data_IF_517036839516
#
_entry.id   IF_517036839516
#
_cell.length_a   1.000
_cell.length_b   1.000
_cell.length_c   1.000
_cell.angle_alpha   90.00
_cell.angle_beta   90.00
_cell.angle_gamma   90.00
#
_symmetry.space_group_name_H-M   'P 1'
#
loop_
_entity.id
_entity.type
_entity.pdbx_description
1 polymer ?
#
# COMPACT_ATOMS: atom_id res chain seq x y z
N UNK A 1 -13.38 -48.40 36.81
CA UNK A 1 -14.73 -48.14 35.99
C UNK A 1 -14.18 -47.23 34.81
N UNK A 2 -13.84 -47.60 33.88
CA UNK A 2 -14.23 -47.61 32.56
C UNK A 2 -14.84 -46.49 32.19
N UNK A 3 -14.90 -45.98 31.28
CA UNK A 3 -14.54 -45.84 29.72
C UNK A 3 -13.56 -44.34 29.41
N UNK A 4 -12.99 -44.54 28.28
CA UNK A 4 -12.41 -44.75 27.17
C UNK A 4 -13.36 -43.98 26.15
N UNK A 5 -12.82 -43.32 24.95
CA UNK A 5 -13.47 -43.14 24.00
C UNK A 5 -11.98 -42.89 22.93
N UNK A 6 -11.70 -43.71 22.19
CA UNK A 6 -10.79 -43.31 21.25
C UNK A 6 -11.54 -42.86 19.40
N UNK A 7 -10.92 -42.87 18.85
CA UNK A 7 -11.63 -43.16 17.22
C UNK A 7 -11.35 -41.45 16.87
N UNK A 8 -11.45 -41.38 15.48
CA UNK A 8 -10.63 -41.62 14.68
C UNK A 8 -10.27 -40.84 12.82
N UNK A 9 -8.88 -41.15 12.66
CA UNK A 9 -8.80 -40.79 11.21
C UNK A 9 -9.31 -40.06 10.57
N UNK A 10 -9.19 -38.96 9.70
CA UNK A 10 -9.52 -38.83 7.96
C UNK A 10 -8.68 -38.69 6.93
N UNK A 11 -8.34 -39.48 6.28
CA UNK A 11 -7.28 -39.64 5.47
C UNK A 11 -7.82 -38.97 4.29
N UNK A 12 -6.96 -38.00 3.80
CA UNK A 12 -7.34 -36.94 2.07
C UNK A 12 -7.87 -36.44 2.08
N UNK A 13 -6.90 -35.33 1.03
CA UNK A 13 -6.94 -34.50 -0.24
C UNK A 13 -6.14 -34.27 -1.09
N UNK A 14 -5.11 -35.13 -1.81
CA UNK A 14 -4.73 -34.40 -2.86
C UNK A 14 -5.18 -33.76 -3.88
N UNK A 15 -4.36 -32.90 -3.97
CA UNK A 15 -4.95 -31.71 -5.37
C UNK A 15 -3.79 -30.59 -5.50
N UNK A 16 -3.30 -31.07 -6.72
CA UNK A 16 -2.38 -30.50 -7.37
C UNK A 16 -2.99 -29.18 -7.99
N UNK A 17 -2.81 -28.16 -8.10
CA UNK A 17 -2.97 -27.01 -9.39
C UNK A 17 -1.64 -26.69 -9.97
N UNK A 18 -1.70 -27.37 -11.30
CA UNK A 18 -0.40 -27.04 -12.65
C UNK A 18 -1.25 -25.63 -12.96
N UNK A 19 0.89 -25.08 -13.43
CA UNK A 19 0.97 -24.04 -14.71
C UNK A 19 0.51 -22.93 -14.75
N UNK A 20 0.46 -21.73 -14.25
CA UNK A 20 0.14 -20.86 -14.83
C UNK A 20 1.53 -19.57 -15.36
N UNK A 21 2.15 -19.83 -15.53
CA UNK A 21 3.38 -19.16 -16.66
C UNK A 21 2.86 -17.93 -17.56
N UNK A 22 2.55 -16.28 -17.36
CA UNK A 22 2.14 -15.29 -18.48
C UNK A 22 3.59 -14.52 -18.15
N UNK A 23 3.68 -14.59 -19.72
CA UNK A 23 4.48 -13.65 -20.32
C UNK A 23 3.70 -13.01 -20.91
N UNK A 24 3.37 -12.26 -21.24
CA UNK A 24 2.76 -10.94 -22.09
C UNK A 24 3.22 -9.51 -21.91
N UNK A 25 4.50 -9.18 -22.77
CA UNK A 25 4.75 -7.62 -22.55
C UNK A 25 3.89 -6.66 -23.98
N UNK A 26 2.60 -6.33 -23.58
CA UNK A 26 1.85 -5.35 -24.36
C UNK A 26 2.49 -4.35 -25.28
N UNK A 27 3.02 -4.16 -26.12
CA UNK A 27 3.73 -3.20 -27.19
C UNK A 27 2.59 -2.83 -28.02
N UNK A 28 1.40 -2.70 -28.23
CA UNK A 28 1.01 -1.99 -29.60
C UNK A 28 0.19 -1.03 -29.68
N UNK A 29 0.86 0.24 -30.12
CA UNK A 29 0.39 0.68 -31.46
C UNK A 29 -0.98 1.68 -31.52
N UNK A 30 -0.55 2.83 -31.29
CA UNK A 30 -1.65 3.82 -32.05
C UNK A 30 -0.81 5.03 -32.77
N UNK A 31 -1.06 5.75 -33.95
CA UNK A 31 -2.41 5.67 -34.41
C UNK A 31 -2.17 6.28 -36.04
N UNK A 32 -2.61 5.30 -36.92
CA UNK A 32 -2.65 5.55 -38.17
C UNK A 32 -2.81 7.42 -38.57
N UNK A 33 -2.23 8.08 -39.46
CA UNK A 33 -2.41 9.19 -40.49
C UNK A 33 -2.06 8.53 -41.89
N UNK A 34 -2.87 8.34 -42.97
CA UNK A 34 -2.31 8.32 -44.65
C UNK A 34 -2.65 10.06 -45.31
N UNK A 35 -1.64 9.85 -46.25
CA UNK A 35 -2.36 9.47 -47.57
C UNK A 35 -1.36 10.75 -48.30
N UNK A 36 -1.24 10.47 -49.90
CA UNK A 36 -0.22 10.81 -50.77
C UNK A 36 0.27 11.80 -51.67
N UNK A 37 1.15 11.63 -52.14
CA UNK A 37 1.61 11.99 -54.05
C UNK A 37 2.84 12.16 -54.02
N UNK A 38 2.95 11.63 -55.13
CA UNK A 38 4.30 11.60 -55.87
C UNK A 38 4.39 12.70 -56.92
N UNK A 39 6.16 12.80 -57.31
CA UNK A 39 6.51 13.27 -58.21
C UNK A 39 7.79 14.21 -58.49
N UNK A 40 8.85 13.83 -58.80
CA UNK A 40 9.67 14.99 -59.56
C UNK A 40 11.48 15.36 -58.78
N UNK A 41 12.37 14.66 -59.40
CA UNK A 41 13.84 14.84 -59.14
C UNK A 41 14.28 16.22 -60.35
N UNK A 42 15.70 16.89 -60.51
CA UNK A 42 17.10 16.34 -59.91
C UNK A 42 18.15 17.89 -59.68
N UNK A 43 19.13 17.76 -59.29
CA UNK A 43 19.97 18.55 -59.43
C UNK A 43 20.13 19.85 -58.33
N UNK A 44 21.17 20.02 -57.88
CA UNK A 44 22.19 20.80 -57.68
C UNK A 44 23.04 20.62 -56.95
N UNK A 45 24.37 19.97 -56.49
CA UNK A 45 25.23 20.22 -55.36
C UNK A 45 26.30 21.25 -55.86
N UNK A 46 26.50 22.33 -55.43
CA UNK A 46 27.99 22.51 -54.28
C UNK A 46 27.82 23.18 -52.59
N UNK A 47 28.54 21.99 -52.55
CA UNK A 47 28.80 22.88 -50.95
C UNK A 47 29.85 23.98 -50.71
N UNK A 48 29.65 24.43 -49.94
CA UNK A 48 31.12 24.86 -48.78
C UNK A 48 29.33 24.63 -47.68
N UNK A 49 29.60 23.82 -45.98
CA UNK A 49 30.75 24.23 -45.09
C UNK A 49 30.17 22.63 -43.84
N UNK A 50 31.04 22.43 -42.98
CA UNK A 50 31.27 21.65 -42.28
C UNK A 50 30.47 22.07 -41.22
N UNK A 51 28.65 21.95 -40.58
CA UNK A 51 28.09 21.79 -39.80
C UNK A 51 28.47 20.39 -39.38
N UNK A 52 29.92 20.50 -38.32
CA UNK A 52 29.83 19.60 -37.53
C UNK A 52 28.97 18.99 -36.54
N UNK A 53 28.33 18.24 -36.56
CA UNK A 53 26.89 17.77 -35.85
C UNK A 53 27.72 17.50 -34.65
N UNK A 54 27.73 18.43 -33.78
CA UNK A 54 28.26 17.48 -32.46
C UNK A 54 27.47 16.75 -31.73
N UNK A 55 28.17 15.04 -31.22
CA UNK A 55 26.87 14.45 -30.76
C UNK A 55 26.66 14.85 -29.78
N UNK A 56 25.38 15.08 -29.72
CA UNK A 56 23.85 15.15 -29.31
C UNK A 56 24.16 14.05 -28.08
N UNK A 57 24.85 14.42 -26.94
CA UNK A 57 25.29 13.82 -25.63
C UNK A 57 24.36 13.27 -25.02
N UNK A 58 23.57 12.29 -25.20
CA UNK A 58 22.14 12.18 -24.17
C UNK A 58 23.19 12.29 -22.91
N UNK A 59 22.92 13.31 -22.34
CA UNK A 59 23.03 13.53 -20.67
C UNK A 59 22.08 12.00 -19.75
N UNK A 60 22.66 11.22 -19.57
CA UNK A 60 22.19 10.51 -18.63
C UNK A 60 22.70 10.93 -17.41
N UNK A 61 21.10 12.26 -17.28
CA UNK A 61 20.77 12.55 -16.12
C UNK A 61 20.86 11.04 -15.23
N UNK A 62 21.98 10.64 -14.36
CA UNK A 62 22.20 10.02 -13.30
C UNK A 62 20.89 10.90 -12.43
N UNK A 63 19.62 10.75 -12.28
CA UNK A 63 18.75 10.87 -10.93
C UNK A 63 19.77 10.79 -10.01
N UNK A 64 20.09 11.65 -9.02
CA UNK A 64 20.75 11.43 -8.02
C UNK A 64 19.26 10.58 -7.24
N UNK A 65 19.29 9.18 -6.96
CA UNK A 65 18.37 8.62 -6.05
C UNK A 65 18.41 9.69 -4.31
N UNK A 66 16.72 10.49 -4.98
CA UNK A 66 16.26 10.96 -4.08
C UNK A 66 16.91 10.67 -2.74
N UNK A 67 17.66 11.15 -2.19
CA UNK A 67 17.69 10.58 -0.79
C UNK A 67 16.65 10.12 0.07
N UNK A 68 16.17 9.23 0.35
CA UNK A 68 15.50 8.90 1.27
C UNK A 68 16.06 9.63 2.59
N UNK A 69 15.36 10.87 2.52
CA UNK A 69 15.62 11.71 3.79
C UNK A 69 15.26 11.04 4.97
N UNK A 70 16.23 10.08 5.39
CA UNK A 70 16.06 9.88 6.97
C UNK A 70 15.28 10.69 7.90
N UNK A 71 13.89 10.09 7.71
CA UNK A 71 12.08 10.78 8.69
C UNK A 71 12.64 11.20 9.80
N UNK A 72 13.74 11.96 10.11
CA UNK A 72 13.98 12.46 11.63
C UNK A 72 12.66 12.61 12.64
N UNK A 73 13.51 11.58 13.62
CA UNK A 73 12.36 11.43 14.29
C UNK A 73 12.59 12.69 15.18
N UNK A 74 11.17 13.53 14.77
CA UNK A 74 10.24 14.33 15.12
C UNK A 74 9.97 13.93 16.88
N UNK A 75 10.80 14.64 17.91
CA UNK A 75 10.19 13.98 18.99
C UNK A 75 8.58 14.75 19.29
N UNK A 76 7.88 14.16 18.47
CA UNK A 76 5.88 14.40 18.87
C UNK A 76 6.00 13.38 19.83
N UNK A 77 5.52 14.34 21.07
CA UNK A 77 5.11 13.93 21.93
C UNK A 77 4.55 12.70 21.98
N UNK A 78 5.33 11.52 21.89
CA UNK A 78 4.43 9.91 21.72
C UNK A 78 3.43 9.79 23.25
N UNK A 79 1.83 10.11 22.64
CA UNK A 79 1.05 9.70 23.03
C UNK A 79 1.26 8.00 23.46
N UNK A 80 1.48 7.59 24.25
CA UNK A 80 1.75 5.93 24.55
C UNK A 80 -0.12 5.23 23.92
N UNK A 81 0.31 4.35 23.75
CA UNK A 81 -0.82 3.49 22.74
C UNK A 81 -1.56 3.14 23.93
N UNK A 82 -1.39 2.66 25.57
CA UNK A 82 -1.88 2.54 26.78
C UNK A 82 -2.48 3.95 27.38
N UNK A 83 -2.69 5.18 26.51
CA UNK A 83 -3.42 6.55 26.99
C UNK A 83 -4.64 6.08 27.32
N UNK A 84 -5.87 6.25 28.36
CA UNK A 84 -6.63 6.41 28.40
C UNK A 84 -7.63 6.94 27.42
N UNK A 85 -7.05 8.76 27.32
CA UNK A 85 -8.07 9.30 26.39
C UNK A 85 -8.13 8.60 25.01
N UNK A 86 -6.53 7.88 24.76
CA UNK A 86 -6.85 7.57 23.26
C UNK A 86 -7.76 6.19 23.29
N UNK A 87 -8.01 5.43 24.31
CA UNK A 87 -8.61 4.33 24.61
C UNK A 87 -10.15 4.72 24.46
N UNK A 88 -10.61 5.96 25.16
CA UNK A 88 -12.00 6.13 24.71
C UNK A 88 -12.19 6.91 23.77
N UNK A 89 -11.72 7.30 22.67
CA UNK A 89 -11.72 7.94 21.47
C UNK A 89 -11.43 6.51 20.50
N UNK A 90 -10.87 5.62 20.74
CA UNK A 90 -11.00 4.47 19.88
C UNK A 90 -12.23 3.42 20.01
N UNK A 91 -12.35 3.53 21.19
CA UNK A 91 -13.78 2.82 21.56
C UNK A 91 -15.59 3.56 20.47
N UNK A 92 -15.07 4.13 19.87
CA UNK A 92 -16.52 4.86 19.21
C UNK A 92 -15.90 4.37 17.57
N UNK A 93 -14.72 4.20 17.19
CA UNK A 93 -14.38 4.24 16.15
C UNK A 93 -14.06 2.23 16.00
N UNK A 94 -14.09 1.58 16.48
CA UNK A 94 -14.15 0.40 16.96
C UNK A 94 -15.77 -0.53 16.75
N UNK A 95 -15.94 -1.65 16.60
CA UNK A 95 -17.03 -2.43 16.69
C UNK A 95 -17.00 -2.49 18.37
N UNK A 96 -18.63 -2.09 18.71
CA UNK A 96 -19.36 -2.65 19.76
C UNK A 96 -19.07 -3.73 20.62
N UNK A 97 -17.90 -3.59 21.66
CA UNK A 97 -18.20 -4.89 22.54
C UNK A 97 -16.24 -5.20 22.33
N UNK A 98 -15.55 -4.41 21.59
CA UNK A 98 -14.29 -4.55 21.26
C UNK A 98 -13.46 -4.36 22.72
N UNK A 99 -12.49 -5.25 23.31
CA UNK A 99 -11.86 -4.91 24.55
C UNK A 99 -10.69 -4.33 24.04
N UNK A 100 -10.35 -3.27 24.49
CA UNK A 100 -9.44 -1.72 23.79
C UNK A 100 -7.97 -2.41 24.42
N UNK A 101 -7.96 -3.36 25.78
CA UNK A 101 -6.62 -3.60 26.06
C UNK A 101 -5.86 -4.75 25.18
N UNK A 102 -7.06 -5.65 25.07
CA UNK A 102 -6.78 -6.78 23.88
C UNK A 102 -6.19 -6.29 22.56
N UNK A 103 -7.24 -5.14 22.34
CA UNK A 103 -6.77 -4.33 20.93
C UNK A 103 -6.06 -4.13 20.36
N UNK A 104 -5.44 -3.12 22.10
CA UNK A 104 -4.10 -2.23 21.33
C UNK A 104 -2.81 -3.12 21.50
N UNK A 105 -2.75 -4.64 22.24
CA UNK A 105 -1.34 -5.44 21.90
C UNK A 105 -0.85 -5.38 20.78
N UNK A 106 0.38 -5.44 20.65
CA UNK A 106 1.32 -5.69 19.72
C UNK A 106 1.39 -4.62 18.48
N UNK A 107 0.79 -3.08 18.54
CA UNK A 107 1.26 -2.77 17.50
C UNK A 107 2.06 -1.61 19.33
N UNK A 108 2.99 -0.95 18.00
CA UNK A 108 4.27 -0.10 18.26
C UNK A 108 3.91 1.22 18.81
N UNK A 109 2.83 2.24 18.21
CA UNK A 109 2.36 3.15 18.49
C UNK A 109 1.23 3.75 18.39
N UNK A 110 0.88 4.79 18.82
CA UNK A 110 -1.02 5.12 19.25
C UNK A 110 -1.48 5.17 17.48
N UNK A 111 -0.33 5.93 16.86
CA UNK A 111 -0.73 6.25 15.23
C UNK A 111 -1.03 5.15 14.68
N UNK A 112 -0.35 4.33 14.71
CA UNK A 112 -0.09 2.49 13.89
C UNK A 112 -1.68 2.23 14.29
N UNK A 113 -2.20 1.86 15.75
CA UNK A 113 -3.28 1.39 15.91
C UNK A 113 -4.32 2.11 15.88
N UNK A 114 -4.40 3.92 16.13
CA UNK A 114 -5.75 4.27 15.46
C UNK A 114 -5.82 4.42 14.06
N UNK A 115 -4.42 4.08 13.09
CA UNK A 115 -4.39 3.98 11.53
C UNK A 115 -5.39 2.35 11.37
N UNK A 116 -5.01 2.02 12.19
CA UNK A 116 -6.16 0.67 12.08
C UNK A 116 -6.91 0.34 11.88
N UNK A 117 -7.75 1.17 13.41
CA UNK A 117 -8.95 1.22 14.13
C UNK A 117 -9.76 1.96 12.75
N UNK A 118 -9.23 3.07 12.08
CA UNK A 118 -9.90 3.99 10.85
C UNK A 118 -10.70 3.11 9.99
N UNK A 119 -8.95 2.76 9.12
CA UNK A 119 -8.95 1.82 8.36
C UNK A 119 -10.36 0.67 8.04
N UNK A 120 -10.66 0.35 9.73
CA UNK A 120 -11.60 -0.75 9.64
C UNK A 120 -12.70 -0.52 9.68
N UNK A 121 -12.95 0.59 10.10
CA UNK A 121 -14.86 1.52 9.76
C UNK A 121 -13.76 2.07 8.98
N UNK A 122 -13.60 2.49 8.07
CA UNK A 122 -13.54 2.87 6.68
C UNK A 122 -13.74 1.91 5.68
N UNK A 123 -13.57 1.33 5.47
CA UNK A 123 -13.25 -0.40 4.59
C UNK A 123 -14.35 -1.35 4.66
N UNK A 124 -15.25 -1.02 5.60
CA UNK A 124 -16.15 -1.97 6.43
C UNK A 124 -15.21 -3.47 6.41
N UNK A 125 -14.10 -3.77 6.82
CA UNK A 125 -13.33 -5.01 7.24
C UNK A 125 -13.26 -5.03 8.73
N UNK A 126 -13.13 -5.88 9.33
CA UNK A 126 -13.28 -5.57 10.58
C UNK A 126 -11.81 -5.95 11.23
N UNK A 127 -11.73 -5.03 12.18
CA UNK A 127 -10.82 -4.55 12.87
C UNK A 127 -9.63 -5.42 13.69
N UNK A 128 -10.29 -6.89 13.95
CA UNK A 128 -9.59 -7.87 14.54
C UNK A 128 -9.04 -8.55 13.27
N UNK A 129 -9.58 -8.32 11.43
CA UNK A 129 -8.83 -9.26 10.64
C UNK A 129 -7.70 -8.28 10.09
N UNK A 130 -7.99 -6.70 10.09
CA UNK A 130 -7.07 -5.97 9.57
C UNK A 130 -5.39 -6.09 10.80
N UNK A 131 -6.09 -6.24 11.97
CA UNK A 131 -4.95 -6.32 13.19
C UNK A 131 -4.10 -7.50 12.77
N UNK A 132 -4.47 -9.14 12.75
CA UNK A 132 -3.93 -9.92 12.38
C UNK A 132 -3.27 -9.79 10.89
N UNK A 133 -3.58 -9.83 9.92
CA UNK A 133 -2.84 -9.23 8.75
C UNK A 133 -1.70 -8.39 8.93
N UNK A 134 -1.96 -7.39 9.58
CA UNK A 134 -0.73 -6.12 9.76
C UNK A 134 0.05 -6.52 10.75
N UNK A 135 0.29 -7.73 12.11
CA UNK A 135 0.67 -8.01 12.96
C UNK A 135 1.26 -9.06 12.99
N UNK A 136 0.53 -10.31 12.86
CA UNK A 136 0.81 -11.57 12.58
C UNK A 136 1.14 -12.01 11.19
N UNK A 137 0.74 -11.75 10.10
CA UNK A 137 1.20 -11.47 8.52
C UNK A 137 2.21 -10.77 8.05
N UNK A 138 2.39 -9.68 9.08
CA UNK A 138 3.38 -8.61 8.37
C UNK A 138 3.24 -7.51 7.40
N UNK A 139 1.70 -7.91 6.83
CA UNK A 139 1.38 -7.19 5.97
C UNK A 139 1.37 -5.69 5.65
N UNK A 140 1.51 -4.79 4.70
CA UNK A 140 1.13 -3.45 4.87
C UNK A 140 -0.42 -3.66 5.17
N UNK A 141 -0.94 -2.36 5.57
CA UNK A 141 -2.26 -1.92 5.94
C UNK A 141 -2.68 -1.70 4.51
N UNK A 142 -2.37 -1.21 3.46
CA UNK A 142 -2.65 -1.06 2.06
C UNK A 142 -2.99 -2.68 1.53
N UNK A 143 -2.15 -3.94 1.39
CA UNK A 143 -2.19 -5.28 1.52
C UNK A 143 -3.48 -5.91 1.95
N UNK A 144 -3.11 -5.72 3.37
CA UNK A 144 -4.18 -6.19 4.10
C UNK A 144 -5.71 -5.68 3.69
N UNK A 145 -5.97 -4.38 3.10
CA UNK A 145 -6.88 -3.67 2.96
C UNK A 145 -7.38 -4.32 1.78
N UNK A 146 -6.41 -4.73 0.88
CA UNK A 146 -6.53 -4.61 -0.81
C UNK A 146 -7.37 -6.47 -0.62
N UNK A 147 -6.45 -7.44 0.18
CA UNK A 147 -6.43 -8.61 0.05
C UNK A 147 -8.22 -8.87 1.18
N UNK A 148 -8.68 -7.66 1.28
CA UNK A 148 -10.22 -8.26 2.17
C UNK A 148 -11.15 -7.82 1.39
N UNK A 149 -10.98 -6.46 0.71
CA UNK A 149 -11.73 -5.83 -0.23
C UNK A 149 -10.92 -5.06 -1.67
N UNK A 150 -10.69 -6.09 -2.71
CA UNK A 150 -9.70 -5.60 -3.77
C UNK A 150 -10.82 -4.60 -4.59
N UNK A 151 -11.99 -4.05 -4.09
CA UNK A 151 -13.01 -3.73 -5.31
C UNK A 151 -12.56 -2.41 -4.65
N UNK A 152 -11.93 -2.06 -3.41
CA UNK A 152 -12.22 -0.71 -2.43
C UNK A 152 -10.30 0.28 -3.32
N UNK A 153 -10.54 1.21 -3.29
CA UNK A 153 -8.90 1.89 -3.27
C UNK A 153 -8.09 1.87 -1.90
N UNK A 154 -7.63 0.77 -1.88
CA UNK A 154 -6.78 0.83 -0.54
C UNK A 154 -5.71 1.83 -0.27
N UNK A 155 -4.73 2.36 -1.35
CA UNK A 155 -3.99 3.03 -0.67
C UNK A 155 -5.01 4.74 -0.60
N UNK A 156 -5.67 5.28 -1.15
CA UNK A 156 -6.97 6.26 -0.26
C UNK A 156 -7.31 5.42 0.69
N UNK A 157 -8.03 5.11 0.93
CA UNK A 157 -8.54 4.89 2.64
C UNK A 157 -7.32 4.60 3.59
N UNK A 158 -6.48 3.78 3.13
CA UNK A 158 -5.00 4.29 4.03
C UNK A 158 -4.64 5.82 4.57
N UNK A 159 -4.69 6.56 3.73
CA UNK A 159 -4.16 7.90 3.46
C UNK A 159 -5.44 8.72 4.43
N UNK A 160 -6.63 8.32 4.01
CA UNK A 160 -7.75 9.03 4.95
C UNK A 160 -7.49 8.55 6.49
N UNK A 161 -7.11 7.19 7.25
CA UNK A 161 -7.32 6.53 7.98
C UNK A 161 -6.44 7.18 8.42
N UNK A 162 -5.14 7.54 8.11
CA UNK A 162 -3.66 7.57 8.68
C UNK A 162 -4.24 9.67 8.90
N UNK A 163 -4.79 10.48 8.16
CA UNK A 163 -5.27 11.73 8.76
C UNK A 163 -5.96 11.45 10.08
N UNK A 164 -7.09 10.66 9.68
CA UNK A 164 -7.98 10.88 10.61
C UNK A 164 -7.52 10.34 12.31
N UNK A 165 -6.46 9.56 11.79
CA UNK A 165 -5.83 8.93 13.66
C UNK A 165 -4.80 10.29 13.60
N UNK A 166 -3.73 11.41 12.97
CA UNK A 166 -3.43 11.66 13.42
C UNK A 166 -4.28 13.35 14.09
N UNK A 167 -5.36 13.48 13.27
CA UNK A 167 -6.22 14.53 13.93
C UNK A 167 -6.63 14.60 15.22
N UNK A 168 -7.01 13.06 15.93
CA UNK A 168 -6.95 12.19 16.49
C UNK A 168 -6.58 12.42 18.00
N UNK A 169 -5.28 11.99 17.62
CA UNK A 169 -4.12 12.24 18.24
C UNK A 169 -3.57 13.36 18.33
N UNK A 170 -3.43 14.10 17.74
CA UNK A 170 -2.98 15.63 17.90
C UNK A 170 -4.47 16.13 18.68
N UNK A 171 -5.79 16.18 18.54
CA UNK A 171 -6.55 16.95 19.32
C UNK A 171 -6.54 16.01 20.89
N UNK A 172 -6.06 15.09 21.58
CA UNK A 172 -5.47 14.50 22.79
C UNK A 172 -4.59 15.56 22.67
N UNK A 173 -3.08 15.77 22.43
CA UNK A 173 -1.89 15.81 22.71
C UNK A 173 -2.74 17.68 23.30
N UNK A 174 -3.82 18.23 22.57
CA UNK A 174 -3.86 19.99 22.70
C UNK A 174 -4.66 19.82 23.81
N UNK A 175 -5.25 18.89 24.95
CA UNK A 175 -6.23 19.54 25.58
C UNK A 175 -5.69 19.13 27.11
N UNK A 176 -3.93 19.04 27.44
CA UNK A 176 -3.59 18.97 28.13
C UNK A 176 -3.03 20.36 28.46
#
# INVERSE_FOLDING_TARGET
MKTGNTSAAVLGLVGGVALGVWIGAEITSARIVEAPVAAVQPTEAPAPEPITVAPRRVRVRVIPAAAESPKTPKLVMTIPVSAPELHDRMKTVLAPGTKIPMAVEGFKDAEQFATVAHAARNTPVPFILLKHRVLSEGQSLEQAIRASKPDLDAATEVARARAEARNDIAALSATD
#
